data_IF_227202674707
#
_entry.id   IF_227202674707
#
_cell.length_a   1.000
_cell.length_b   1.000
_cell.length_c   1.000
_cell.angle_alpha   90.00
_cell.angle_beta   90.00
_cell.angle_gamma   90.00
#
_symmetry.space_group_name_H-M   'P 1'
#
loop_
_entity.id
_entity.type
_entity.pdbx_description
1 polymer ?
#
# COMPACT_ATOMS: atom_id res chain seq x y z
N UNK A 1 47.35 -22.33 -5.79
CA UNK A 1 46.93 -21.38 -4.73
C UNK A 1 45.23 -21.44 -5.01
N UNK A 2 44.03 -21.83 -4.34
CA UNK A 2 42.99 -22.38 -4.62
C UNK A 2 42.35 -20.71 -4.06
N UNK A 3 41.77 -19.58 -5.08
CA UNK A 3 41.40 -18.51 -5.01
C UNK A 3 40.30 -18.78 -3.53
N UNK A 4 40.32 -17.58 -2.65
CA UNK A 4 39.45 -17.88 -1.32
C UNK A 4 37.92 -17.64 -2.35
N UNK A 5 37.08 -18.37 -1.80
CA UNK A 5 35.87 -18.14 -1.92
C UNK A 5 35.42 -16.58 -1.32
N UNK A 6 34.56 -15.76 -2.08
CA UNK A 6 34.43 -14.28 -1.45
C UNK A 6 33.02 -14.82 -0.24
N UNK A 7 33.04 -15.02 0.31
CA UNK A 7 32.02 -15.01 1.19
C UNK A 7 30.97 -13.89 0.61
N UNK A 8 29.75 -14.35 0.38
CA UNK A 8 28.48 -13.50 -0.16
C UNK A 8 28.33 -12.53 1.35
N UNK A 9 28.53 -11.25 1.01
CA UNK A 9 27.97 -10.35 1.59
C UNK A 9 27.09 -10.73 2.44
N UNK A 10 26.68 -10.75 3.35
CA UNK A 10 25.25 -10.70 3.86
C UNK A 10 24.21 -9.68 3.67
N UNK A 11 23.32 -9.34 3.38
CA UNK A 11 22.80 -7.68 3.44
C UNK A 11 22.33 -7.59 4.95
N UNK A 12 22.91 -6.03 4.81
CA UNK A 12 22.95 -5.51 5.86
C UNK A 12 22.26 -4.74 6.40
N UNK A 13 21.42 -4.10 5.25
CA UNK A 13 19.60 -3.56 5.55
C UNK A 13 18.55 -4.25 5.81
N UNK A 14 17.68 -4.21 6.79
CA UNK A 14 16.50 -4.59 6.66
C UNK A 14 15.75 -3.63 6.27
N UNK A 15 14.84 -3.65 4.59
CA UNK A 15 13.71 -2.73 4.46
C UNK A 15 12.20 -3.29 4.50
N UNK A 16 11.62 -2.53 5.43
CA UNK A 16 10.04 -2.85 5.51
C UNK A 16 8.98 -2.33 5.41
N UNK A 17 8.49 -2.52 3.86
CA UNK A 17 6.93 -1.27 3.69
C UNK A 17 5.92 -1.84 4.25
N UNK A 18 5.14 -0.95 5.22
CA UNK A 18 3.95 -1.45 5.43
C UNK A 18 2.80 -0.19 5.30
N UNK A 19 1.64 -0.79 5.39
CA UNK A 19 0.34 -0.01 5.95
C UNK A 19 -0.45 -0.56 7.09
N UNK A 20 -1.56 0.39 7.49
CA UNK A 20 -2.59 -0.08 7.93
C UNK A 20 -3.85 1.33 7.91
N UNK A 21 -5.07 0.99 7.71
CA UNK A 21 -6.04 1.74 7.67
C UNK A 21 -6.82 1.44 9.15
N UNK A 22 -6.69 3.00 10.22
CA UNK A 22 -7.10 2.23 11.57
C UNK A 22 -7.49 4.27 11.90
N UNK A 23 -8.42 4.13 12.59
CA UNK A 23 -8.45 5.48 13.06
C UNK A 23 -7.64 5.89 14.17
N UNK A 24 -6.59 6.67 13.78
CA UNK A 24 -5.57 7.39 15.09
C UNK A 24 -6.06 8.65 15.33
N UNK A 25 -7.02 8.92 15.54
CA UNK A 25 -7.46 10.57 16.12
C UNK A 25 -6.13 11.31 16.87
N UNK A 26 -5.16 10.61 17.65
CA UNK A 26 -3.79 11.73 18.02
C UNK A 26 -2.80 11.05 17.56
N UNK A 27 -3.11 11.10 16.08
CA UNK A 27 -1.49 11.18 14.85
C UNK A 27 -0.98 11.86 15.12
N UNK A 28 -0.58 13.45 15.28
CA UNK A 28 0.21 14.39 15.20
C UNK A 28 0.90 14.33 16.59
N UNK A 29 0.49 13.60 17.98
CA UNK A 29 1.36 13.60 18.77
C UNK A 29 2.36 12.21 18.65
N UNK A 30 1.84 11.55 18.01
CA UNK A 30 3.13 10.09 17.66
C UNK A 30 4.02 10.39 16.98
N UNK A 31 4.33 11.96 16.06
CA UNK A 31 4.90 12.47 15.11
C UNK A 31 6.49 12.35 15.80
N UNK A 32 6.18 13.22 16.53
CA UNK A 32 7.84 13.47 17.22
C UNK A 32 8.54 12.40 18.10
N UNK A 33 7.87 11.78 18.71
CA UNK A 33 8.25 10.75 19.54
C UNK A 33 8.42 9.79 18.50
N UNK A 34 7.79 9.24 17.64
CA UNK A 34 8.36 7.90 16.31
C UNK A 34 9.31 8.62 15.52
N UNK A 35 9.90 9.84 15.39
CA UNK A 35 10.64 10.49 14.72
C UNK A 35 12.21 9.74 15.24
N UNK A 36 12.20 10.32 16.64
CA UNK A 36 12.99 10.15 17.75
C UNK A 36 13.67 8.61 17.96
N UNK A 37 12.75 8.10 17.92
CA UNK A 37 12.54 6.22 18.33
C UNK A 37 12.96 5.95 17.13
N UNK A 38 12.76 6.09 15.53
CA UNK A 38 13.59 5.38 14.58
C UNK A 38 15.01 5.92 14.76
N UNK A 39 15.55 7.14 14.66
CA UNK A 39 17.02 7.70 14.56
C UNK A 39 17.68 6.87 15.76
N UNK A 40 16.94 6.77 16.92
CA UNK A 40 17.95 5.88 17.82
C UNK A 40 18.36 4.60 17.61
N UNK A 41 17.22 4.19 16.88
CA UNK A 41 17.66 2.73 16.13
C UNK A 41 17.97 2.84 15.14
N UNK A 42 18.68 3.66 14.71
CA UNK A 42 19.32 3.89 12.72
C UNK A 42 18.75 3.60 12.10
N UNK A 43 17.38 3.48 11.93
CA UNK A 43 16.49 2.98 10.87
C UNK A 43 16.12 4.41 10.12
N UNK A 44 15.87 4.72 9.21
CA UNK A 44 15.89 5.35 8.17
C UNK A 44 14.33 5.03 7.17
N UNK A 45 13.75 5.96 6.01
CA UNK A 45 12.29 5.63 5.62
C UNK A 45 11.68 6.85 5.97
N UNK A 46 10.63 6.59 5.64
CA UNK A 46 9.51 7.46 5.09
C UNK A 46 8.34 7.17 6.08
N UNK A 47 7.55 7.24 7.32
CA UNK A 47 6.58 7.08 7.65
C UNK A 47 5.41 8.39 7.51
N UNK A 48 4.21 7.76 6.61
CA UNK A 48 2.68 8.78 6.74
C UNK A 48 2.16 8.89 7.86
N UNK A 49 1.90 9.40 8.57
CA UNK A 49 0.79 9.52 9.50
C UNK A 49 -0.54 10.31 9.45
N UNK A 50 -1.57 9.90 9.26
CA UNK A 50 -3.16 10.62 9.24
C UNK A 50 -4.12 9.89 10.08
N UNK A 51 -5.13 10.93 10.31
CA UNK A 51 -6.29 9.76 11.14
C UNK A 51 -7.10 8.75 10.41
N UNK A 52 -6.07 8.18 9.14
CA UNK A 52 -6.80 7.10 8.88
C UNK A 52 -5.78 5.92 8.63
N UNK A 53 -4.65 6.22 9.46
CA UNK A 53 -4.07 5.31 9.82
C UNK A 53 -2.58 5.03 9.63
N UNK A 54 -1.25 4.70 9.18
CA UNK A 54 0.16 4.45 9.05
C UNK A 54 0.11 4.30 7.36
N UNK A 55 1.23 4.52 6.71
CA UNK A 55 2.08 4.11 5.52
C UNK A 55 3.33 4.15 5.49
N UNK A 56 4.42 3.52 5.11
CA UNK A 56 5.70 4.01 5.20
C UNK A 56 6.36 2.77 4.65
N UNK A 57 7.69 2.96 4.36
CA UNK A 57 9.02 1.95 3.96
C UNK A 57 9.93 2.39 5.07
N UNK A 58 10.51 1.78 5.73
CA UNK A 58 11.77 2.00 6.81
C UNK A 58 12.80 0.75 6.53
N UNK A 59 13.98 1.46 6.81
CA UNK A 59 15.19 0.55 6.81
C UNK A 59 16.23 0.61 7.49
N UNK A 60 17.26 -0.26 7.75
CA UNK A 60 18.15 0.18 8.75
C UNK A 60 18.53 -1.72 9.00
N UNK A 61 19.42 -1.39 10.06
CA UNK A 61 19.85 -2.57 10.96
C UNK A 61 18.51 -3.74 11.02
N UNK A 62 18.67 -4.87 11.41
CA UNK A 62 17.34 -5.72 11.62
C UNK A 62 17.09 -5.28 12.82
N UNK A 63 17.75 -5.53 14.04
CA UNK A 63 17.26 -5.42 15.60
C UNK A 63 16.95 -3.97 15.20
N UNK A 64 16.91 -2.70 14.89
CA UNK A 64 16.22 -1.53 14.69
C UNK A 64 15.30 -1.21 14.05
N UNK A 65 15.30 -2.22 12.84
CA UNK A 65 13.58 -1.93 12.01
C UNK A 65 12.48 -3.80 12.78
N UNK A 66 13.06 -4.06 13.83
CA UNK A 66 12.35 -4.72 14.22
C UNK A 66 11.29 -4.27 15.61
N UNK A 67 12.88 -3.67 16.51
CA UNK A 67 11.86 -2.90 17.14
C UNK A 67 11.15 -1.15 16.90
N UNK A 68 11.83 -0.71 15.87
CA UNK A 68 10.04 0.50 15.15
C UNK A 68 8.91 -0.51 15.05
N UNK A 69 9.34 -1.50 14.23
CA UNK A 69 7.95 -2.33 14.19
C UNK A 69 7.03 -2.71 15.21
N UNK A 70 7.62 -3.12 16.30
CA UNK A 70 7.23 -3.46 17.27
C UNK A 70 6.55 -1.99 18.38
N UNK A 71 7.50 -1.31 18.23
CA UNK A 71 6.59 0.14 18.92
C UNK A 71 5.39 0.69 18.20
N UNK A 72 5.46 0.58 16.97
CA UNK A 72 4.25 0.31 15.79
C UNK A 72 3.32 -0.10 16.35
N UNK A 73 3.04 -1.58 16.87
CA UNK A 73 2.36 -2.41 17.09
C UNK A 73 1.76 -1.81 18.79
N UNK A 74 2.76 -1.09 18.89
CA UNK A 74 2.44 -1.00 20.64
C UNK A 74 1.41 0.32 20.42
N UNK A 75 1.12 0.68 19.66
CA UNK A 75 -0.20 1.46 19.09
C UNK A 75 -1.40 1.41 18.93
N UNK A 76 -1.99 1.61 20.19
CA UNK A 76 -3.81 0.77 20.27
C UNK A 76 -4.35 1.21 18.21
N UNK A 77 -4.65 -0.06 18.00
CA UNK A 77 -5.45 -0.32 16.34
C UNK A 77 -4.35 -0.86 15.51
N UNK A 78 -2.85 -0.29 15.90
CA UNK A 78 -1.77 -1.18 14.99
C UNK A 78 -0.93 -2.57 15.39
N UNK A 79 -1.87 -2.98 16.17
CA UNK A 79 -1.28 -4.10 16.86
C UNK A 79 -1.30 -5.04 15.71
N UNK A 80 -2.20 -5.78 15.08
CA UNK A 80 -1.91 -6.79 13.74
C UNK A 80 -1.22 -5.53 12.35
N UNK A 81 -0.51 -4.44 12.17
CA UNK A 81 0.18 -4.25 11.59
C UNK A 81 0.69 -5.31 10.82
N UNK A 82 0.83 -5.15 9.43
CA UNK A 82 1.45 -6.34 8.43
C UNK A 82 2.41 -5.28 7.51
N UNK A 83 3.58 -5.74 7.47
CA UNK A 83 4.50 -5.58 6.96
C UNK A 83 5.22 -5.96 5.57
N UNK A 84 5.85 -5.93 4.28
CA UNK A 84 6.59 -6.70 3.89
C UNK A 84 8.43 -6.39 3.89
N UNK A 85 8.87 -7.56 3.68
CA UNK A 85 10.26 -7.43 3.90
C UNK A 85 11.23 -7.81 2.97
N UNK A 86 12.79 -7.02 2.72
CA UNK A 86 13.55 -7.20 1.39
C UNK A 86 14.74 -6.72 2.28
N UNK A 87 15.71 -7.40 1.39
CA UNK A 87 16.98 -6.83 2.25
C UNK A 87 17.85 -6.27 1.16
N UNK A 88 18.75 -5.43 2.27
CA UNK A 88 19.48 -4.47 0.89
C UNK A 88 20.78 -4.82 1.09
N UNK A 89 22.18 -4.44 -0.04
CA UNK A 89 23.38 -4.81 0.65
C UNK A 89 23.99 -2.75 1.09
N UNK A 90 23.47 -1.87 0.43
CA UNK A 90 23.60 -0.72 0.97
C UNK A 90 22.01 0.16 1.49
N UNK A 91 22.64 0.83 2.53
CA UNK A 91 21.47 1.56 2.74
C UNK A 91 19.94 2.59 1.98
N UNK A 92 18.97 2.01 2.24
CA UNK A 92 18.06 2.84 0.58
C UNK A 92 17.92 3.86 0.96
N UNK A 93 18.27 4.02 2.11
CA UNK A 93 17.60 5.80 2.52
C UNK A 93 18.41 6.31 3.21
N UNK A 94 18.56 7.56 2.79
CA UNK A 94 19.52 8.75 3.62
C UNK A 94 18.97 9.24 5.34
N UNK A 95 17.86 9.28 5.45
CA UNK A 95 17.51 10.16 6.44
C UNK A 95 15.83 9.17 6.81
N UNK A 96 15.53 9.47 8.19
CA UNK A 96 14.37 9.29 8.75
C UNK A 96 13.25 10.33 8.63
N UNK A 97 12.32 10.09 7.89
CA UNK A 97 10.95 11.06 7.83
C UNK A 97 9.94 10.79 8.53
N UNK A 98 9.60 11.31 9.50
CA UNK A 98 7.85 11.10 10.36
C UNK A 98 7.42 12.21 9.66
N UNK A 99 6.03 11.96 8.50
CA UNK A 99 4.98 13.40 8.37
C UNK A 99 3.49 13.22 8.44
N UNK A 100 3.38 14.05 8.85
CA UNK A 100 1.68 14.43 9.01
C UNK A 100 1.35 14.41 7.76
N UNK A 101 0.12 13.71 7.17
CA UNK A 101 -0.96 13.71 6.02
C UNK A 101 -2.12 13.91 6.46
N UNK A 102 -2.69 14.31 5.57
CA UNK A 102 -4.50 14.38 5.55
C UNK A 102 -4.80 12.88 4.90
N UNK A 103 -3.85 12.36 4.53
CA UNK A 103 -4.41 11.09 3.96
C UNK A 103 -3.37 10.23 4.12
N UNK A 104 -3.05 8.78 4.18
CA UNK A 104 -1.46 7.67 3.87
C UNK A 104 -1.74 7.48 2.75
N UNK A 105 -2.07 7.33 1.38
CA UNK A 105 -2.06 7.58 0.46
C UNK A 105 -3.77 8.32 -0.18
N UNK A 106 -3.13 9.05 -1.08
CA UNK A 106 -3.98 10.53 -1.52
C UNK A 106 -5.24 10.15 -2.57
N UNK A 107 -6.30 10.35 -2.35
CA UNK A 107 -7.47 9.96 -3.41
C UNK A 107 -8.41 11.40 -3.29
N UNK A 108 -8.35 11.91 -2.16
CA UNK A 108 -8.75 13.20 -2.53
C UNK A 108 -10.59 12.81 -2.34
N UNK A 109 -11.26 12.09 -1.63
CA UNK A 109 -12.38 11.59 -1.69
C UNK A 109 -12.84 11.71 -0.10
N UNK A 110 -13.26 12.46 0.65
CA UNK A 110 -13.81 13.20 2.03
C UNK A 110 -14.62 11.96 2.72
N UNK A 111 -15.66 11.58 1.89
CA UNK A 111 -16.34 10.08 2.27
C UNK A 111 -16.04 9.06 2.93
N UNK A 112 -14.67 8.70 1.85
CA UNK A 112 -14.11 7.51 1.66
C UNK A 112 -13.72 6.73 3.12
N UNK A 113 -13.86 5.86 3.71
CA UNK A 113 -13.62 5.14 4.62
C UNK A 113 -13.18 3.81 4.62
N UNK A 114 -11.87 3.68 4.35
CA UNK A 114 -11.47 1.85 3.99
C UNK A 114 -12.17 1.08 5.43
N UNK A 115 -11.93 1.55 6.79
CA UNK A 115 -12.24 0.89 7.79
C UNK A 115 -13.62 0.73 7.81
N UNK A 116 -14.54 0.80 6.54
CA UNK A 116 -15.24 0.68 6.91
C UNK A 116 -16.15 -0.20 5.82
N UNK A 117 -15.76 -0.39 4.94
CA UNK A 117 -15.87 -1.14 3.44
C UNK A 117 -14.85 -1.13 2.76
N UNK A 118 -14.24 -2.37 2.46
CA UNK A 118 -13.30 -2.44 1.25
C UNK A 118 -13.64 -3.70 0.59
N UNK A 119 -13.06 -3.87 -0.98
CA UNK A 119 -13.08 -5.33 -2.01
C UNK A 119 -12.93 -6.20 -0.88
N UNK A 120 -13.17 -7.50 -1.56
CA UNK A 120 -12.69 -8.84 -0.80
C UNK A 120 -11.45 -8.94 -1.13
N UNK A 121 -10.51 -9.43 -0.45
CA UNK A 121 -8.76 -9.51 -0.94
C UNK A 121 -9.09 -10.98 -1.40
N UNK A 122 -8.18 -11.30 -2.31
CA UNK A 122 -7.84 -12.54 -3.35
C UNK A 122 -6.55 -13.00 -3.19
N UNK A 123 -6.39 -13.94 -2.63
CA UNK A 123 -4.82 -14.90 -2.27
C UNK A 123 -4.06 -14.66 -3.84
N UNK A 124 -3.04 -14.84 -3.64
CA UNK A 124 -2.31 -15.23 -5.12
C UNK A 124 -2.33 -16.03 -5.70
N UNK A 125 -2.54 -17.14 -4.57
CA UNK A 125 -3.24 -18.44 -5.80
C UNK A 125 -4.21 -18.61 -6.35
N UNK A 126 -5.27 -17.74 -5.94
CA UNK A 126 -6.52 -17.70 -6.66
C UNK A 126 -6.41 -16.57 -8.11
N UNK A 127 -5.43 -15.90 -8.04
CA UNK A 127 -5.62 -14.83 -9.15
C UNK A 127 -5.44 -14.99 -10.57
N UNK A 128 -4.93 -16.61 -10.82
CA UNK A 128 -5.13 -16.97 -12.29
C UNK A 128 -6.77 -17.24 -12.82
N UNK A 129 -7.39 -17.55 -11.88
CA UNK A 129 -8.31 -18.46 -11.83
C UNK A 129 -9.64 -16.99 -12.09
N UNK A 130 -9.33 -16.21 -11.47
CA UNK A 130 -9.81 -14.59 -11.62
C UNK A 130 -9.60 -13.94 -12.88
N UNK A 131 -8.41 -13.82 -13.49
CA UNK A 131 -7.43 -13.20 -14.54
C UNK A 131 -8.30 -14.05 -15.98
N UNK A 132 -8.78 -15.73 -15.67
CA UNK A 132 -9.37 -16.11 -16.77
C UNK A 132 -11.12 -15.94 -16.48
N UNK A 133 -11.46 -15.18 -15.64
CA UNK A 133 -12.86 -15.44 -15.49
C UNK A 133 -13.75 -14.21 -16.33
N UNK A 134 -14.37 -14.46 -17.67
CA UNK A 134 -15.18 -13.49 -18.58
C UNK A 134 -15.72 -12.84 -17.99
N UNK A 135 -16.20 -12.90 -17.07
CA UNK A 135 -16.81 -11.31 -16.14
C UNK A 135 -16.22 -10.61 -15.51
N UNK A 136 -15.03 -10.52 -15.32
CA UNK A 136 -13.87 -10.18 -14.60
C UNK A 136 -13.49 -8.63 -14.91
N UNK A 137 -13.46 -7.78 -15.29
CA UNK A 137 -12.86 -6.82 -15.59
C UNK A 137 -11.64 -6.38 -14.45
N UNK A 138 -10.26 -6.06 -15.07
CA UNK A 138 -9.35 -6.49 -14.07
C UNK A 138 -8.36 -4.67 -14.66
N UNK A 139 -8.69 -3.99 -13.24
CA UNK A 139 -7.82 -2.37 -13.31
C UNK A 139 -6.67 -2.33 -12.51
N UNK A 140 -5.95 -2.19 -13.73
CA UNK A 140 -4.01 -1.26 -12.48
C UNK A 140 -4.62 0.16 -11.94
N UNK A 141 -4.51 -0.05 -10.51
CA UNK A 141 -4.68 1.90 -10.31
C UNK A 141 -3.74 1.93 -9.97
N UNK A 142 -2.48 1.79 -10.27
CA UNK A 142 -0.99 2.23 -10.29
C UNK A 142 -0.80 3.02 -10.92
N UNK A 143 -0.07 4.49 -10.85
CA UNK A 143 0.48 5.42 -11.64
C UNK A 143 0.91 4.77 -13.11
N UNK A 144 0.63 5.61 -14.20
CA UNK A 144 1.22 5.37 -15.72
C UNK A 144 2.70 4.58 -15.83
N UNK A 145 3.63 5.25 -15.03
CA UNK A 145 5.14 5.16 -14.90
C UNK A 145 5.37 3.79 -14.60
N UNK A 146 4.35 3.10 -13.38
CA UNK A 146 4.39 2.16 -12.66
C UNK A 146 3.87 0.63 -13.55
N UNK A 147 3.05 1.29 -14.72
CA UNK A 147 2.39 0.11 -15.55
C UNK A 147 3.54 -0.31 -16.45
N UNK A 148 4.44 0.97 -17.10
CA UNK A 148 5.69 0.82 -18.00
C UNK A 148 6.37 -0.66 -17.42
N UNK A 149 6.37 -0.35 -16.37
CA UNK A 149 7.16 -1.68 -16.16
C UNK A 149 6.87 -3.24 -16.09
N UNK A 150 5.92 -3.50 -16.56
CA UNK A 150 4.46 -4.54 -16.48
C UNK A 150 3.51 -4.61 -15.46
N UNK A 151 2.43 -5.10 -16.06
CA UNK A 151 1.33 -5.03 -15.65
C UNK A 151 0.25 -6.48 -15.96
N UNK A 152 -0.48 -7.19 -15.48
CA UNK A 152 -1.56 -8.56 -15.51
C UNK A 152 -1.68 -8.19 -17.37
N UNK A 153 -1.72 -9.21 -17.87
CA UNK A 153 -2.29 -9.71 -19.15
C UNK A 153 -3.73 -8.87 -19.02
N UNK A 154 -4.20 -8.10 -20.10
CA UNK A 154 -5.87 -8.06 -20.23
C UNK A 154 -5.96 -6.86 -18.98
N UNK A 155 -5.36 -6.57 -18.25
CA UNK A 155 -5.90 -5.22 -17.20
C UNK A 155 -5.83 -4.40 -17.95
N UNK A 156 -6.78 -3.33 -17.50
CA UNK A 156 -7.40 -2.09 -17.83
C UNK A 156 -6.19 -0.64 -17.30
N UNK A 157 -5.29 -0.32 -18.05
CA UNK A 157 -4.68 1.29 -17.73
C UNK A 157 -5.42 2.50 -17.70
N UNK A 158 -5.61 3.03 -16.50
CA UNK A 158 -6.74 3.98 -16.27
C UNK A 158 -5.58 5.47 -17.14
N UNK A 159 -4.11 5.16 -17.65
CA UNK A 159 -3.32 5.94 -17.80
C UNK A 159 -2.87 7.39 -16.99
N UNK A 160 -3.75 7.00 -15.66
CA UNK A 160 -3.30 8.23 -14.62
C UNK A 160 -1.50 8.79 -13.87
N UNK A 161 -1.55 9.67 -14.04
CA UNK A 161 -0.31 9.93 -13.49
C UNK A 161 0.11 9.89 -11.90
N UNK A 162 -1.26 10.13 -11.36
CA UNK A 162 -1.44 10.33 -9.95
C UNK A 162 -2.06 9.21 -9.90
N UNK A 163 -2.61 8.88 -8.45
CA UNK A 163 -3.80 7.89 -8.13
C UNK A 163 -5.05 8.98 -7.60
N UNK A 164 -4.79 10.25 -7.87
CA UNK A 164 -5.77 11.19 -7.23
C UNK A 164 -7.02 11.34 -8.66
N UNK A 165 -6.64 10.78 -9.68
CA UNK A 165 -6.96 11.37 -10.87
C UNK A 165 -8.15 10.08 -10.89
N UNK A 166 -7.64 8.73 -10.38
CA UNK A 166 -8.69 7.27 -10.17
C UNK A 166 -10.56 7.75 -10.48
N UNK A 167 -10.97 8.61 -9.77
CA UNK A 167 -11.88 8.69 -9.48
C UNK A 167 -12.74 9.32 -10.44
N UNK A 168 -12.30 10.31 -11.44
CA UNK A 168 -12.74 10.87 -12.51
C UNK A 168 -12.54 10.05 -13.40
N UNK A 169 -11.12 9.21 -13.79
CA UNK A 169 -11.59 7.83 -14.19
C UNK A 169 -12.41 7.00 -14.52
N UNK A 170 -13.09 6.75 -13.16
CA UNK A 170 -14.19 5.64 -13.09
C UNK A 170 -15.75 6.06 -13.44
N UNK A 171 -15.29 7.60 -13.04
CA UNK A 171 -16.98 8.26 -13.16
C UNK A 171 -16.67 8.26 -15.14
N UNK A 172 -16.08 8.12 -15.58
CA UNK A 172 -16.17 8.28 -16.91
C UNK A 172 -16.43 6.46 -17.69
N UNK A 173 -16.49 5.47 -16.75
CA UNK A 173 -16.60 4.41 -17.89
C UNK A 173 -17.69 3.97 -17.38
N UNK A 174 -18.30 3.93 -18.61
CA UNK A 174 -20.00 2.98 -18.67
C UNK A 174 -19.76 1.75 -18.43
N UNK A 175 -20.49 0.99 -17.85
CA UNK A 175 -20.37 -0.17 -17.43
C UNK A 175 -19.29 -0.98 -16.18
N UNK A 176 -19.05 0.04 -15.41
CA UNK A 176 -18.19 -0.09 -14.04
C UNK A 176 -19.06 0.55 -13.15
N UNK A 177 -20.60 1.54 -13.42
CA UNK A 177 -21.12 1.22 -12.21
C UNK A 177 -21.80 0.58 -11.67
N UNK A 178 -22.66 0.65 -10.70
CA UNK A 178 -23.30 -0.77 -9.82
C UNK A 178 -24.93 -0.47 -10.84
N UNK A 179 -25.07 -2.13 -10.48
CA UNK A 179 -26.16 -2.44 -11.66
C UNK A 179 -27.33 -1.37 -11.57
N UNK A 180 -27.96 -1.22 -11.93
CA UNK A 180 -29.15 -0.49 -11.59
C UNK A 180 -30.57 -1.58 -11.28
N UNK A 181 -31.17 -0.98 -10.45
CA UNK A 181 -32.45 -2.19 -10.26
C UNK A 181 -33.22 -2.67 -10.90
N UNK A 182 -33.02 -3.94 -11.06
CA UNK A 182 -33.34 -5.10 -11.94
C UNK A 182 -32.52 -5.53 -13.23
N UNK A 183 -31.31 -4.90 -13.02
CA UNK A 183 -30.62 -5.64 -14.08
C UNK A 183 -29.83 -6.68 -13.09
N UNK A 184 -29.47 -7.72 -14.25
CA UNK A 184 -29.13 -9.34 -13.51
C UNK A 184 -27.41 -9.36 -13.70
N UNK A 185 -26.87 -8.45 -14.18
CA UNK A 185 -25.50 -9.01 -14.58
C UNK A 185 -24.11 -7.22 -14.21
N UNK A 186 -23.88 -8.05 -13.00
CA UNK A 186 -23.04 -6.83 -12.33
C UNK A 186 -21.42 -7.41 -12.47
N UNK A 187 -21.26 -6.63 -13.45
CA UNK A 187 -19.83 -7.04 -13.56
C UNK A 187 -19.05 -6.66 -12.46
N UNK A 188 -18.21 -7.88 -12.71
CA UNK A 188 -17.17 -8.13 -11.30
C UNK A 188 -15.97 -7.10 -11.78
N UNK A 189 -15.42 -6.56 -10.95
CA UNK A 189 -13.97 -5.69 -10.79
C UNK A 189 -12.87 -6.24 -9.43
N UNK A 190 -12.00 -6.95 -10.53
CA UNK A 190 -10.84 -6.67 -9.57
C UNK A 190 -9.66 -5.66 -9.78
N UNK A 191 -9.37 -5.53 -8.66
CA UNK A 191 -8.34 -3.84 -8.79
C UNK A 191 -6.91 -4.39 -7.63
N UNK A 192 -6.29 -4.32 -8.41
CA UNK A 192 -4.54 -4.21 -8.16
C UNK A 192 -3.77 -2.64 -8.33
N UNK A 193 -2.54 -2.89 -7.25
CA UNK A 193 -1.33 -2.70 -7.16
C UNK A 193 -0.32 -2.94 -6.35
N UNK A 194 0.75 -2.07 -5.99
CA UNK A 194 2.19 -2.52 -6.13
C UNK A 194 2.23 -2.90 -4.45
N UNK A 195 1.76 -2.27 -3.50
CA UNK A 195 1.85 -2.88 -2.12
C UNK A 195 0.23 -3.06 -1.28
N UNK A 196 -1.12 -3.24 -1.71
CA UNK A 196 -2.39 -3.09 -1.70
C UNK A 196 -3.07 -2.05 -0.94
N UNK A 197 -2.36 -1.00 -0.59
CA UNK A 197 -2.65 0.30 -0.13
C UNK A 197 -3.77 1.10 -1.08
N UNK A 198 -3.45 1.55 -2.14
CA UNK A 198 -4.12 2.26 -3.33
C UNK A 198 -5.87 1.29 -3.31
N UNK A 199 -5.76 -0.23 -3.81
CA UNK A 199 -6.60 -1.11 -3.66
C UNK A 199 -7.81 -0.87 -2.51
N UNK A 200 -7.58 -0.47 -1.58
CA UNK A 200 -8.35 -0.45 -0.42
C UNK A 200 -8.86 0.38 -0.74
N UNK A 201 -8.46 1.90 -1.18
CA UNK A 201 -9.31 2.91 -1.49
C UNK A 201 -10.05 3.19 -2.63
N UNK A 202 -9.53 2.26 -3.41
CA UNK A 202 -10.17 1.91 -4.76
C UNK A 202 -11.35 1.02 -4.97
N UNK A 203 -11.26 -0.07 -3.81
CA UNK A 203 -12.32 -0.46 -4.01
C UNK A 203 -13.88 -0.16 -2.90
N UNK A 204 -12.73 0.77 -1.90
CA UNK A 204 -14.43 0.76 -1.21
C UNK A 204 -15.30 2.10 -1.80
N UNK A 205 -14.37 3.08 -2.89
CA UNK A 205 -14.91 3.75 -3.90
C UNK A 205 -16.03 3.26 -4.94
N UNK A 206 -15.39 2.06 -5.09
CA UNK A 206 -16.19 1.52 -6.51
C UNK A 206 -17.30 1.18 -5.55
N UNK A 207 -17.41 0.21 -4.40
CA UNK A 207 -18.83 -0.14 -3.12
C UNK A 207 -19.76 0.91 -3.03
N UNK A 208 -19.32 2.48 -3.01
CA UNK A 208 -19.79 3.78 -2.80
C UNK A 208 -20.76 3.77 -3.77
N UNK A 209 -20.71 3.71 -5.25
CA UNK A 209 -21.13 3.95 -6.75
C UNK A 209 -22.03 2.57 -6.99
#
# INVERSE_FOLDING_TARGET
MPRGWDNPVMPAFLTAALYKFVDLPDFAALRDPLQSFCEAQDVKGTLLLAREGVNGTIAGPEAGVRAVLAQLRAIAGLEALAHKEAWADKPPFLRMKVRLKKEIVTLRVPELDPNKTVGRYVKPQDWNALLADPDVVVIDTRNDYEVTVGTFKGAINPNIRTFTELPAWLDAQPGLEAAAPGETKKTKVAMFCTGGIRCEKSTALMKMR
#
